data_IF_595238766619
#
_entry.id   IF_595238766619
#
_cell.length_a   1.000
_cell.length_b   1.000
_cell.length_c   1.000
_cell.angle_alpha   90.00
_cell.angle_beta   90.00
_cell.angle_gamma   90.00
#
_symmetry.space_group_name_H-M   'P 1'
#
loop_
_entity.id
_entity.type
_entity.pdbx_description
1 polymer ?
#
# COMPACT_ATOMS: atom_id res chain seq x y z
N UNK A 1 16.13 38.60 2.67
CA UNK A 1 15.67 37.23 1.62
C UNK A 1 15.92 36.38 1.94
N UNK A 2 15.47 35.07 2.26
CA UNK A 2 15.66 33.78 2.75
C UNK A 2 17.04 33.29 1.64
N UNK A 3 18.03 32.62 2.43
CA UNK A 3 18.94 32.48 1.60
C UNK A 3 18.24 30.98 0.67
N UNK A 4 18.17 30.48 -0.07
CA UNK A 4 17.82 29.07 -1.26
C UNK A 4 19.13 28.88 -0.86
N UNK A 5 19.09 28.29 0.35
CA UNK A 5 19.78 26.41 0.40
C UNK A 5 20.04 25.58 -0.62
N UNK A 6 21.38 25.03 -0.77
CA UNK A 6 21.06 24.26 -2.13
C UNK A 6 20.33 23.46 -2.02
N UNK A 7 19.58 22.90 -3.32
CA UNK A 7 18.48 22.40 -3.37
C UNK A 7 19.21 21.27 -4.21
N UNK A 8 19.24 20.40 -3.79
CA UNK A 8 19.87 18.84 -4.42
C UNK A 8 19.16 17.91 -4.79
N UNK A 9 19.86 17.69 -6.75
CA UNK A 9 18.79 16.83 -7.44
C UNK A 9 18.97 15.70 -7.02
N UNK A 10 17.67 15.20 -6.91
CA UNK A 10 16.74 13.59 -6.53
C UNK A 10 16.36 12.95 -7.92
N UNK A 11 16.90 12.06 -8.58
CA UNK A 11 16.67 11.58 -9.50
C UNK A 11 15.37 9.72 -9.50
N UNK A 12 14.86 9.34 -10.45
CA UNK A 12 13.97 8.08 -9.77
C UNK A 12 15.47 7.13 -10.15
N UNK A 13 16.36 7.13 -10.79
CA UNK A 13 17.33 6.31 -10.94
C UNK A 13 18.31 6.10 -9.49
N UNK A 14 18.40 7.14 -8.75
CA UNK A 14 18.21 7.22 -7.10
C UNK A 14 17.81 6.15 -6.42
N UNK A 15 16.27 5.63 -6.56
CA UNK A 15 15.75 4.82 -6.26
C UNK A 15 16.31 3.19 -6.24
N UNK A 16 17.21 2.90 -6.97
CA UNK A 16 17.94 1.73 -6.91
C UNK A 16 16.82 0.58 -7.08
N UNK A 17 15.74 0.46 -7.45
CA UNK A 17 14.65 -0.29 -7.88
C UNK A 17 14.34 -0.34 -9.56
N UNK A 18 14.50 -1.36 -9.75
CA UNK A 18 13.89 -1.62 -11.03
C UNK A 18 12.59 -1.66 -11.40
N UNK A 19 11.43 -1.37 -12.62
CA UNK A 19 9.63 -1.16 -13.03
C UNK A 19 9.37 -2.05 -12.15
N UNK A 20 10.16 -3.37 -12.63
CA UNK A 20 9.58 -4.81 -11.81
C UNK A 20 9.28 -5.14 -10.43
N UNK A 21 9.60 -4.11 -9.21
CA UNK A 21 9.87 -3.76 -8.18
C UNK A 21 8.25 -3.16 -7.48
N UNK A 22 7.27 -3.78 -7.24
CA UNK A 22 6.30 -3.47 -6.57
C UNK A 22 6.37 -1.72 -5.88
N UNK A 23 7.44 -1.57 -5.13
CA UNK A 23 7.18 -0.33 -4.59
C UNK A 23 8.18 0.89 -5.84
N UNK A 24 8.43 0.82 -6.60
CA UNK A 24 8.65 1.45 -7.95
C UNK A 24 8.09 2.50 -8.15
N UNK A 25 6.68 1.98 -8.07
CA UNK A 25 5.63 2.83 -8.52
C UNK A 25 5.51 4.16 -6.92
N UNK A 26 5.14 3.68 -5.92
CA UNK A 26 5.30 4.02 -4.79
C UNK A 26 6.86 5.60 -4.80
N UNK A 27 7.80 4.99 -5.20
CA UNK A 27 8.77 5.94 -5.42
C UNK A 27 9.11 6.67 -6.07
N UNK A 28 8.56 6.48 -6.96
CA UNK A 28 8.28 7.85 -8.72
C UNK A 28 7.29 8.55 -7.95
N UNK A 29 6.38 8.27 -7.57
CA UNK A 29 5.55 9.52 -6.98
C UNK A 29 5.77 10.21 -5.92
N UNK A 30 6.55 9.36 -5.09
CA UNK A 30 7.01 10.49 -3.69
C UNK A 30 8.50 11.40 -4.38
N UNK A 31 9.39 10.67 -5.29
CA UNK A 31 9.96 11.56 -6.18
C UNK A 31 9.37 12.52 -6.53
N UNK A 32 8.50 12.69 -6.98
CA UNK A 32 7.60 13.76 -8.06
C UNK A 32 7.34 14.90 -6.71
N UNK A 33 6.60 14.39 -5.72
CA UNK A 33 6.32 15.11 -4.60
C UNK A 33 7.45 15.90 -4.43
N UNK A 34 8.85 15.14 -4.10
CA UNK A 34 9.70 15.72 -3.97
C UNK A 34 9.91 17.30 -5.30
N UNK A 35 10.20 16.65 -6.38
CA UNK A 35 9.99 17.54 -7.37
C UNK A 35 9.31 18.69 -7.27
N UNK A 36 8.36 18.52 -6.81
CA UNK A 36 6.87 19.81 -6.70
C UNK A 36 7.50 20.49 -5.59
N UNK A 37 7.98 20.40 -4.44
CA UNK A 37 7.92 20.94 -3.01
C UNK A 37 8.93 21.85 -2.52
N UNK A 38 10.25 20.58 -2.56
CA UNK A 38 11.51 20.87 -2.22
C UNK A 38 12.21 23.02 -2.35
N UNK A 39 11.16 23.11 -3.41
CA UNK A 39 11.45 25.17 -3.38
C UNK A 39 11.30 25.57 -2.41
N UNK A 40 9.97 25.24 -1.78
CA UNK A 40 9.36 25.73 -0.44
C UNK A 40 9.52 25.17 1.01
N UNK A 41 10.32 24.02 0.82
CA UNK A 41 11.07 23.38 1.73
C UNK A 41 12.15 24.53 2.48
N UNK A 42 12.54 23.86 3.87
CA UNK A 42 14.35 25.34 4.29
C UNK A 42 14.78 23.54 3.98
N UNK A 43 16.00 23.97 3.96
CA UNK A 43 17.12 23.04 3.41
C UNK A 43 17.11 21.39 4.49
N UNK A 44 17.06 21.65 5.93
CA UNK A 44 16.92 20.66 6.53
C UNK A 44 15.55 19.50 6.55
N UNK A 45 14.54 20.33 6.19
CA UNK A 45 13.49 19.36 5.33
C UNK A 45 13.46 18.85 3.73
N UNK A 46 14.26 19.75 3.14
CA UNK A 46 14.58 18.97 2.04
C UNK A 46 15.64 17.53 1.95
N UNK A 47 16.38 18.01 2.99
CA UNK A 47 17.06 16.53 3.35
C UNK A 47 16.58 15.53 3.84
N UNK A 48 15.44 16.10 4.70
CA UNK A 48 14.69 14.88 5.20
C UNK A 48 14.17 14.06 4.77
N UNK A 49 13.45 15.57 3.36
CA UNK A 49 12.61 14.64 2.71
C UNK A 49 13.09 13.33 1.73
N UNK A 50 14.14 13.78 1.36
CA UNK A 50 15.08 13.36 0.40
C UNK A 50 15.47 11.59 1.60
N UNK A 51 15.85 11.94 2.46
CA UNK A 51 16.44 11.08 3.29
C UNK A 51 15.08 9.67 3.77
N UNK A 52 13.90 10.65 3.84
CA UNK A 52 12.94 9.46 3.66
C UNK A 52 12.50 8.56 2.57
N UNK A 53 12.73 9.46 1.17
CA UNK A 53 12.68 8.81 -0.21
C UNK A 53 14.14 8.00 -0.14
N UNK A 54 14.93 8.33 -0.18
CA UNK A 54 16.41 6.97 -0.16
C UNK A 54 16.21 6.23 0.66
N UNK A 55 15.90 6.14 1.96
CA UNK A 55 15.68 4.98 2.74
C UNK A 55 14.29 4.42 2.46
N UNK A 56 13.85 4.50 1.67
CA UNK A 56 12.21 3.94 1.54
C UNK A 56 11.17 3.73 2.36
N UNK A 57 11.27 4.82 3.34
CA UNK A 57 10.72 4.79 4.27
C UNK A 57 8.50 4.76 3.83
N UNK A 58 8.58 5.27 2.62
CA UNK A 58 7.38 5.25 1.89
C UNK A 58 6.97 3.91 1.30
N UNK A 59 7.51 3.17 1.43
CA UNK A 59 7.23 1.68 1.23
C UNK A 59 5.53 1.34 1.68
N UNK A 60 4.61 0.51 1.07
CA UNK A 60 3.92 0.18 1.28
C UNK A 60 4.10 -1.02 1.70
N UNK A 61 3.43 -1.97 2.80
CA UNK A 61 3.25 -3.22 3.34
C UNK A 61 1.48 -3.61 3.26
N UNK A 62 1.52 -4.74 2.89
CA UNK A 62 -0.20 -5.22 2.85
C UNK A 62 -0.82 -4.46 3.97
N UNK A 63 -0.27 -4.10 5.67
CA UNK A 63 -1.13 -3.86 5.81
C UNK A 63 -1.65 -2.70 5.93
N UNK A 64 -0.67 -1.70 5.39
CA UNK A 64 -0.97 -0.17 4.97
C UNK A 64 -1.68 -0.07 3.43
N UNK A 65 -1.44 -0.88 2.96
CA UNK A 65 -2.61 -0.80 2.05
C UNK A 65 -4.24 -1.13 2.35
N UNK A 66 -4.27 -1.38 3.07
CA UNK A 66 -5.64 -1.57 3.90
C UNK A 66 -5.82 -0.78 4.50
N UNK A 67 -4.86 -0.39 5.59
CA UNK A 67 -5.53 0.86 6.23
C UNK A 67 -4.42 1.93 6.35
N UNK A 68 -4.62 3.07 6.27
CA UNK A 68 -3.42 4.01 6.33
C UNK A 68 -2.82 4.40 7.98
N UNK A 69 -3.20 4.28 8.75
CA UNK A 69 -2.72 4.18 10.09
C UNK A 69 -1.50 3.05 10.21
N UNK A 70 -1.37 2.12 9.25
CA UNK A 70 -0.37 1.06 9.05
C UNK A 70 0.76 1.21 8.28
N UNK A 71 0.43 2.57 8.09
CA UNK A 71 1.48 2.95 6.61
C UNK A 71 2.83 3.54 7.95
N UNK A 72 3.93 3.07 7.15
CA UNK A 72 5.35 3.31 8.42
C UNK A 72 5.55 4.79 8.58
N UNK A 73 5.16 5.92 8.00
CA UNK A 73 5.80 7.22 7.82
C UNK A 73 4.34 7.91 8.97
N UNK A 74 3.23 7.14 9.00
CA UNK A 74 2.22 7.43 10.55
C UNK A 74 2.33 6.82 11.61
N UNK A 75 3.78 6.16 11.67
CA UNK A 75 3.95 5.03 12.79
C UNK A 75 5.22 5.79 13.69
N UNK A 76 6.41 6.07 12.01
CA UNK A 76 7.71 6.61 12.70
C UNK A 76 7.52 8.42 12.68
N UNK A 77 8.37 8.81 14.11
CA UNK A 77 8.41 9.91 14.65
C UNK A 77 8.68 10.76 12.93
N UNK A 78 9.85 10.22 12.80
CA UNK A 78 10.47 10.80 11.46
C UNK A 78 9.41 10.75 10.13
N UNK A 79 7.90 10.22 10.28
CA UNK A 79 7.05 10.32 9.08
C UNK A 79 6.49 10.84 9.40
N UNK A 80 6.34 11.79 10.96
CA UNK A 80 5.29 12.62 11.54
C UNK A 80 5.84 13.57 11.20
N UNK A 81 6.44 14.52 10.14
CA UNK A 81 7.20 15.79 9.39
C UNK A 81 6.10 15.99 8.41
N UNK A 82 6.31 17.64 8.15
CA UNK A 82 5.80 18.16 6.85
C UNK A 82 5.70 17.15 5.85
N UNK A 83 7.40 16.45 5.62
CA UNK A 83 7.50 16.28 4.41
C UNK A 83 7.27 14.68 4.53
N UNK A 84 7.05 13.90 5.21
CA UNK A 84 6.15 12.77 5.62
C UNK A 84 4.80 13.17 5.16
N UNK A 85 4.18 14.05 5.70
CA UNK A 85 2.89 14.06 5.31
C UNK A 85 2.40 14.38 4.03
N UNK A 86 3.49 15.22 3.41
CA UNK A 86 3.37 15.28 1.69
C UNK A 86 4.06 14.40 0.86
N UNK A 87 5.19 13.28 1.63
CA UNK A 87 4.62 11.47 1.06
C UNK A 87 3.60 10.58 1.26
N UNK A 88 2.56 10.50 1.86
CA UNK A 88 1.63 10.75 2.55
C UNK A 88 0.74 10.80 1.39
N UNK A 89 0.27 12.03 0.80
CA UNK A 89 -0.65 12.64 -0.30
C UNK A 89 0.04 12.44 -1.31
N UNK A 90 1.08 12.26 -1.66
CA UNK A 90 1.27 11.75 -3.00
C UNK A 90 0.73 10.27 -3.13
N UNK A 91 0.59 9.35 -2.13
CA UNK A 91 0.67 8.07 -2.03
C UNK A 91 -0.67 7.37 -1.71
N UNK A 92 -1.25 8.53 -1.11
CA UNK A 92 -3.02 8.12 -0.73
C UNK A 92 -4.11 9.17 -1.29
N UNK A 93 -5.22 9.06 -1.80
CA UNK A 93 -6.15 9.49 -2.28
C UNK A 93 -6.20 10.49 -1.15
N UNK A 94 -6.89 10.33 0.02
CA UNK A 94 -7.06 10.99 0.67
C UNK A 94 -6.36 10.91 2.38
N UNK A 95 -5.61 11.37 3.02
CA UNK A 95 -5.27 11.67 4.03
C UNK A 95 -6.22 12.37 5.20
N UNK A 96 -6.13 11.20 6.04
CA UNK A 96 -7.02 11.16 7.62
C UNK A 96 -7.12 12.81 8.18
N UNK A 97 -7.85 13.50 8.25
CA UNK A 97 -7.77 15.31 8.74
C UNK A 97 -6.92 15.24 10.02
N UNK A 98 -7.63 14.69 11.28
CA UNK A 98 -7.03 14.53 12.44
C UNK A 98 -5.55 14.56 12.11
N UNK A 99 -5.06 13.36 11.58
CA UNK A 99 -3.81 13.45 11.28
C UNK A 99 -3.12 14.21 10.18
N UNK A 100 -3.43 14.78 9.22
CA UNK A 100 -3.03 16.22 8.74
C UNK A 100 -3.15 17.45 9.63
N UNK A 101 -4.00 17.54 10.65
CA UNK A 101 -3.95 18.74 11.43
C UNK A 101 -3.13 18.73 12.71
N UNK A 102 -3.37 17.34 13.33
CA UNK A 102 -1.62 16.97 13.86
C UNK A 102 -0.26 17.38 13.39
N UNK A 103 -0.20 17.18 12.21
CA UNK A 103 0.81 17.80 11.37
C UNK A 103 1.40 19.00 11.39
N UNK A 104 -0.02 19.70 10.72
CA UNK A 104 0.06 20.74 10.60
C UNK A 104 0.35 22.04 11.73
N UNK A 105 -0.62 21.60 13.16
CA UNK A 105 -0.71 21.92 14.17
C UNK A 105 0.73 22.66 14.81
N UNK A 106 2.03 21.34 14.50
CA UNK A 106 3.65 21.15 14.96
C UNK A 106 3.97 21.66 14.17
N UNK A 107 4.03 21.65 12.87
CA UNK A 107 5.47 22.04 11.99
C UNK A 107 4.70 23.13 10.79
N UNK A 108 3.82 23.83 11.25
CA UNK A 108 3.26 24.65 10.47
C UNK A 108 2.32 24.37 9.07
N UNK A 109 2.27 25.17 7.92
CA UNK A 109 1.39 25.44 6.92
C UNK A 109 2.74 24.21 5.52
N UNK A 110 1.42 23.56 5.02
CA UNK A 110 1.75 22.84 4.00
C UNK A 110 1.96 23.98 2.33
N UNK A 111 3.03 23.49 1.44
CA UNK A 111 3.29 23.95 0.20
C UNK A 111 2.18 23.30 -0.34
N UNK A 112 2.00 24.27 -0.97
CA UNK A 112 0.62 23.93 -1.94
C UNK A 112 0.45 24.16 -3.76
N UNK A 113 1.78 25.03 -3.70
CA UNK A 113 2.09 25.09 -5.27
C UNK A 113 2.69 24.39 -5.44
N UNK A 114 2.63 23.47 -7.14
CA UNK A 114 3.42 22.68 -7.56
C UNK A 114 4.55 23.48 -8.34
N UNK A 115 5.88 23.03 -8.40
CA UNK A 115 7.02 23.87 -8.53
C UNK A 115 7.78 22.65 -9.41
N UNK A 116 7.40 21.92 -10.29
CA UNK A 116 7.86 20.58 -10.94
C UNK A 116 8.44 21.46 -12.18
N UNK A 117 8.06 22.46 -12.95
CA UNK A 117 8.83 23.09 -13.85
C UNK A 117 9.88 23.94 -13.48
N UNK A 118 9.84 24.15 -12.01
CA UNK A 118 11.07 25.41 -11.73
C UNK A 118 12.03 24.37 -11.69
N UNK A 119 11.88 23.31 -11.17
CA UNK A 119 12.65 22.38 -10.29
C UNK A 119 13.33 21.81 -11.66
N UNK A 120 12.46 21.14 -13.01
CA UNK A 120 13.44 20.77 -14.39
C UNK A 120 14.51 21.94 -14.68
N UNK A 121 14.08 23.21 -14.80
CA UNK A 121 14.83 24.30 -15.11
C UNK A 121 15.93 24.31 -14.40
N UNK A 122 16.11 24.21 -12.96
CA UNK A 122 17.28 24.07 -12.25
C UNK A 122 18.16 22.95 -12.34
N UNK A 123 17.59 21.88 -13.05
CA UNK A 123 18.07 20.59 -13.17
C UNK A 123 17.26 19.60 -14.59
N UNK A 124 18.34 20.55 -16.00
CA UNK A 124 17.58 20.27 -17.23
C UNK A 124 17.93 18.76 -17.28
N UNK A 125 18.55 17.97 -16.77
CA UNK A 125 19.05 16.80 -17.30
C UNK A 125 18.28 15.79 -16.24
N UNK A 126 17.69 16.17 -15.25
CA UNK A 126 16.44 15.30 -14.33
C UNK A 126 15.38 14.63 -15.58
N UNK A 127 15.69 13.15 -15.79
CA UNK A 127 14.51 12.46 -16.72
C UNK A 127 13.19 12.55 -15.44
N UNK A 128 12.03 12.94 -16.49
CA UNK A 128 10.83 13.36 -16.00
C UNK A 128 10.16 11.48 -15.70
N UNK A 129 9.19 11.68 -15.24
CA UNK A 129 8.73 10.21 -14.54
C UNK A 129 8.08 9.65 -15.40
N UNK A 130 8.15 7.91 -15.73
CA UNK A 130 7.72 7.29 -16.60
C UNK A 130 5.93 7.13 -16.79
N UNK A 131 5.36 7.07 -17.93
CA UNK A 131 3.61 6.89 -18.54
C UNK A 131 3.98 5.53 -17.81
N UNK A 132 3.13 5.40 -16.93
CA UNK A 132 2.47 4.26 -16.50
C UNK A 132 0.71 3.97 -17.01
N UNK A 133 0.92 2.99 -17.41
CA UNK A 133 -0.41 1.91 -18.06
C UNK A 133 -1.18 2.00 -16.82
N UNK A 134 -2.43 2.30 -16.45
CA UNK A 134 -3.31 1.98 -15.58
C UNK A 134 -4.38 1.76 -15.50
N UNK A 135 -4.75 1.20 -16.95
CA UNK A 135 -5.89 0.75 -18.12
C UNK A 135 -5.64 -0.74 -18.08
N UNK A 136 -5.00 -1.75 -17.53
CA UNK A 136 -4.88 -3.30 -17.62
C UNK A 136 -6.31 -3.67 -16.32
N UNK A 137 -6.08 -4.47 -16.53
CA UNK A 137 -7.89 -5.59 -15.83
C UNK A 137 -7.38 -5.63 -14.47
N UNK A 138 -5.73 -6.09 -14.48
CA UNK A 138 -5.03 -6.19 -13.04
C UNK A 138 -5.43 -5.01 -12.50
N UNK A 139 -4.84 -3.62 -12.53
CA UNK A 139 -4.47 -2.74 -12.41
C UNK A 139 -5.62 -2.13 -11.55
N UNK A 140 -6.69 -2.13 -12.64
CA UNK A 140 -8.79 -2.28 -12.45
C UNK A 140 -8.88 -2.83 -11.21
N UNK A 141 -8.41 -4.17 -10.75
CA UNK A 141 -8.80 -5.04 -9.48
C UNK A 141 -8.02 -4.92 -8.39
N UNK A 142 -6.87 -4.51 -8.53
CA UNK A 142 -5.96 -3.62 -7.83
C UNK A 142 -6.31 -2.40 -6.72
N UNK A 143 -7.31 -1.62 -7.45
CA UNK A 143 -7.60 -0.29 -7.54
C UNK A 143 -9.06 -0.48 -6.44
N UNK A 144 -9.72 -1.27 -7.15
CA UNK A 144 -10.54 -1.53 -6.33
C UNK A 144 -10.78 -2.59 -4.86
N UNK A 145 -9.57 -3.16 -4.90
CA UNK A 145 -9.27 -3.49 -3.60
C UNK A 145 -8.63 -2.48 -2.71
N UNK A 146 -7.77 -1.50 -3.16
CA UNK A 146 -7.11 -1.10 -2.29
C UNK A 146 -7.47 0.26 -2.74
N UNK A 147 -8.76 1.13 -1.91
CA UNK A 147 -10.08 1.98 -2.93
C UNK A 147 -8.70 3.41 -2.48
N UNK A 148 -7.86 3.53 -1.33
CA UNK A 148 -7.49 4.62 -0.51
C UNK A 148 -5.84 4.89 -1.31
N UNK A 149 -5.59 4.06 -1.89
CA UNK A 149 -4.36 4.12 -2.77
C UNK A 149 -4.29 5.08 -4.15
N UNK A 150 -3.39 6.01 -4.18
CA UNK A 150 -3.74 6.62 -5.45
C UNK A 150 -2.85 6.05 -6.42
N UNK A 151 -1.70 5.60 -5.92
CA UNK A 151 -0.17 4.40 -6.89
C UNK A 151 -0.91 3.41 -6.99
N UNK A 152 -0.81 2.53 -8.25
CA UNK A 152 -1.00 1.03 -8.49
C UNK A 152 0.53 0.41 -8.47
N UNK A 153 0.85 -0.72 -7.74
CA UNK A 153 2.11 -1.46 -7.91
C UNK A 153 2.54 -1.42 -10.00
N UNK A 154 3.79 -1.28 -10.22
CA UNK A 154 4.43 -1.36 -11.35
C UNK A 154 4.11 -2.79 -11.86
N UNK A 155 4.52 -3.79 -10.74
CA UNK A 155 4.30 -5.40 -11.24
C UNK A 155 2.45 -5.56 -11.72
N UNK A 156 1.90 -4.98 -11.88
CA UNK A 156 0.23 -5.11 -11.86
C UNK A 156 0.11 -3.93 -13.32
N UNK A 157 0.90 -3.51 -14.24
CA UNK A 157 1.05 -2.32 -14.83
C UNK A 157 1.28 -3.32 -16.39
N UNK A 158 2.00 -3.85 -16.71
CA UNK A 158 2.48 -4.55 -17.59
C UNK A 158 2.54 -6.03 -17.65
N UNK A 159 1.37 -6.90 -18.14
CA UNK A 159 2.01 -8.17 -18.36
C UNK A 159 1.13 -8.40 -19.56
N UNK A 160 0.79 -8.05 -20.56
CA UNK A 160 0.04 -8.17 -21.84
C UNK A 160 1.27 -8.26 -22.94
N UNK A 161 2.71 -8.34 -22.87
CA UNK A 161 3.55 -8.19 -23.87
C UNK A 161 4.56 -8.80 -23.53
N UNK A 162 4.39 -10.22 -23.54
CA UNK A 162 5.24 -11.58 -23.77
C UNK A 162 4.44 -12.48 -24.02
N UNK A 163 4.59 -13.53 -24.59
CA UNK A 163 3.53 -14.72 -25.32
C UNK A 163 2.90 -14.95 -25.94
N UNK A 164 2.40 -14.12 -27.40
CA UNK A 164 1.73 -14.85 -28.53
C UNK A 164 2.65 -15.66 -28.93
N UNK A 165 3.01 -17.08 -28.94
CA UNK A 165 4.27 -17.79 -29.96
C UNK A 165 2.60 -18.26 -30.48
N UNK A 166 2.84 -17.46 -32.07
CA UNK A 166 1.77 -18.00 -33.09
C UNK A 166 1.88 -19.22 -33.72
N UNK A 167 0.57 -20.28 -33.25
CA UNK A 167 0.46 -21.42 -33.39
C UNK A 167 0.91 -21.46 -34.81
N UNK A 168 2.08 -22.01 -35.58
CA UNK A 168 2.40 -22.62 -36.49
C UNK A 168 2.03 -23.95 -37.04
N UNK A 169 0.83 -24.34 -37.57
CA UNK A 169 0.57 -25.90 -37.88
C UNK A 169 1.49 -25.78 -38.72
N UNK A 170 2.32 -26.89 -38.77
CA UNK A 170 2.62 -27.43 -39.83
C UNK A 170 2.31 -28.38 -40.30
N UNK A 171 1.84 -29.16 -41.51
CA UNK A 171 1.38 -30.49 -41.99
C UNK A 171 2.92 -31.59 -42.48
N UNK A 172 3.01 -32.40 -41.35
CA UNK A 172 3.23 -33.80 -41.76
C UNK A 172 4.39 -33.75 -42.77
N UNK A 173 4.64 -35.36 -42.76
CA UNK A 173 5.87 -35.82 -42.40
C UNK A 173 6.92 -37.20 -43.13
N UNK A 174 7.60 -37.54 -42.31
CA UNK A 174 8.40 -39.15 -43.18
C UNK A 174 10.00 -39.51 -42.20
N UNK A 175 10.10 -40.54 -42.05
CA UNK A 175 10.61 -41.51 -40.87
C UNK A 175 11.94 -41.38 -41.29
N UNK A 176 12.72 -42.33 -40.55
CA UNK A 176 14.64 -42.07 -40.06
C UNK A 176 14.91 -43.19 -40.59
N UNK A 177 16.37 -43.57 -40.09
CA UNK A 177 17.09 -43.64 -38.60
C UNK A 177 18.64 -42.94 -38.82
N UNK A 178 18.90 -43.26 -37.57
CA UNK A 178 20.43 -43.65 -37.05
C UNK A 178 20.98 -43.09 -35.70
N UNK A 179 20.85 -43.73 -34.48
CA UNK A 179 21.94 -43.57 -33.46
C UNK A 179 23.22 -43.90 -33.46
N UNK A 180 24.28 -43.66 -32.08
CA UNK A 180 24.27 -43.39 -31.07
C UNK A 180 25.16 -42.40 -30.57
N UNK A 181 25.67 -41.97 -29.60
CA UNK A 181 26.19 -42.23 -28.65
C UNK A 181 26.38 -41.14 -27.73
N UNK A 182 26.66 -40.72 -26.29
CA UNK A 182 27.17 -41.13 -25.36
C UNK A 182 26.99 -40.16 -24.03
N UNK A 183 26.88 -41.20 -22.95
CA UNK A 183 27.44 -40.73 -21.56
C UNK A 183 26.66 -39.67 -20.55
N UNK A 184 25.58 -40.32 -19.72
CA UNK A 184 26.22 -40.38 -18.23
C UNK A 184 26.22 -39.91 -17.07
N UNK A 185 25.93 -39.80 -15.85
CA UNK A 185 24.90 -38.98 -15.22
C UNK A 185 25.86 -38.29 -13.94
N UNK A 186 25.17 -37.17 -13.73
CA UNK A 186 25.65 -37.06 -11.95
C UNK A 186 24.33 -36.57 -10.79
N UNK A 187 24.13 -36.66 -9.66
CA UNK A 187 23.11 -36.80 -9.22
C UNK A 187 21.93 -35.95 -8.69
N UNK A 188 21.01 -36.22 -8.32
CA UNK A 188 19.92 -35.21 -7.82
C UNK A 188 20.19 -35.30 -6.49
N UNK A 189 19.88 -34.25 -5.95
CA UNK A 189 19.77 -33.69 -4.17
C UNK A 189 18.73 -32.65 -4.37
N UNK A 190 17.57 -33.19 -2.66
CA UNK A 190 16.30 -32.77 -3.09
C UNK A 190 15.56 -31.56 -2.63
N UNK A 191 14.62 -31.32 -3.78
CA UNK A 191 13.82 -30.22 -3.47
C UNK A 191 12.88 -30.23 -2.65
N UNK A 192 13.22 -29.36 -0.87
CA UNK A 192 12.21 -29.49 0.31
C UNK A 192 11.12 -29.03 -0.04
N UNK A 193 10.28 -29.47 -0.64
CA UNK A 193 9.07 -29.05 -0.97
C UNK A 193 8.54 -29.07 0.73
N UNK A 194 7.95 -27.46 1.07
CA UNK A 194 7.25 -27.41 2.39
C UNK A 194 5.99 -27.51 2.23
N UNK A 195 5.25 -28.57 1.71
CA UNK A 195 4.02 -28.71 1.83
C UNK A 195 3.16 -27.87 3.38
N UNK A 196 3.02 -26.40 3.01
CA UNK A 196 1.98 -25.92 4.31
C UNK A 196 0.71 -26.34 4.00
N UNK A 197 0.17 -27.37 5.04
CA UNK A 197 -1.29 -27.53 5.25
C UNK A 197 -1.83 -26.39 5.85
N UNK A 198 -2.94 -25.76 4.98
CA UNK A 198 -3.83 -24.77 5.72
C UNK A 198 -5.01 -25.31 6.36
N UNK A 199 -5.05 -25.31 7.62
CA UNK A 199 -5.64 -26.07 8.50
C UNK A 199 -7.31 -25.43 8.33
N UNK A 200 -8.04 -25.37 7.22
CA UNK A 200 -9.13 -24.96 7.20
C UNK A 200 -10.24 -25.55 8.88
N UNK A 201 -9.93 -24.41 9.45
CA UNK A 201 -10.95 -23.57 10.38
C UNK A 201 -12.19 -23.19 9.84
N UNK A 202 -13.08 -24.00 9.49
CA UNK A 202 -14.61 -23.15 9.15
C UNK A 202 -14.80 -22.06 10.28
N UNK A 203 -15.55 -20.76 10.00
CA UNK A 203 -16.41 -20.32 10.89
C UNK A 203 -17.96 -20.94 11.20
N UNK A 204 -18.37 -20.81 12.54
CA UNK A 204 -19.13 -21.16 13.03
C UNK A 204 -20.55 -19.80 11.96
N UNK A 205 -20.99 -20.88 11.46
CA UNK A 205 -22.66 -19.76 10.55
C UNK A 205 -23.57 -19.78 11.71
N UNK A 206 -23.82 -18.39 11.52
CA UNK A 206 -24.57 -17.51 12.63
C UNK A 206 -25.84 -17.50 11.90
N UNK A 207 -26.96 -17.81 12.08
CA UNK A 207 -28.70 -17.52 11.88
C UNK A 207 -28.78 -16.43 10.99
N UNK A 208 -28.83 -15.86 9.87
CA UNK A 208 -29.09 -14.51 9.95
C UNK A 208 -31.25 -14.90 9.36
N UNK A 209 -31.34 -13.49 10.45
CA UNK A 209 -32.96 -13.43 10.34
C UNK A 209 -33.18 -13.27 8.89
N UNK A 210 -33.56 -13.93 7.89
CA UNK A 210 -34.64 -14.14 6.89
C UNK A 210 -35.78 -13.17 7.28
N UNK A 211 -35.57 -11.10 7.10
CA UNK A 211 -36.83 -10.78 7.08
C UNK A 211 -36.55 -9.59 5.80
N UNK A 212 -37.09 -8.82 4.80
CA UNK A 212 -37.41 -8.08 4.58
C UNK A 212 -36.39 -7.41 3.39
N UNK A 213 -36.01 -8.38 2.31
CA UNK A 213 -35.16 -7.33 0.50
C UNK A 213 -36.68 -6.69 -0.20
N UNK A 214 -37.48 -6.00 0.77
CA UNK A 214 -38.27 -4.64 -0.53
C UNK A 214 -37.68 -3.80 -0.86
N UNK A 215 -37.21 -3.67 -2.40
CA UNK A 215 -36.50 -3.06 -3.22
C UNK A 215 -37.53 -2.08 -3.56
N UNK A 216 -37.68 -0.54 -3.53
CA UNK A 216 -38.24 -0.08 -3.64
C UNK A 216 -38.53 0.40 -5.30
N UNK A 217 -39.72 0.26 -6.12
CA UNK A 217 -40.01 0.77 -6.77
C UNK A 217 -39.76 2.23 -7.65
N UNK A 218 -38.93 2.23 -8.21
CA UNK A 218 -39.12 3.62 -8.44
C UNK A 218 -40.12 4.03 -9.54
N UNK A 219 -40.74 4.76 -8.92
CA UNK A 219 -42.53 5.55 -8.90
C UNK A 219 -41.73 7.13 -9.25
N UNK A 220 -41.66 8.24 -10.60
CA UNK A 220 -41.55 9.16 -10.30
C UNK A 220 -42.09 10.37 -9.91
N UNK A 221 -41.88 10.83 -8.68
CA UNK A 221 -43.18 11.58 -8.28
C UNK A 221 -41.91 12.51 -7.67
N UNK A 222 -41.27 13.53 -7.95
CA UNK A 222 -40.18 14.18 -7.48
C UNK A 222 -40.41 15.45 -6.76
N UNK A 223 -41.94 15.58 -6.22
CA UNK A 223 -41.82 17.26 -5.71
C UNK A 223 -43.36 16.53 -4.65
N UNK A 224 -43.18 15.42 -4.01
CA UNK A 224 -44.16 15.30 -2.34
C UNK A 224 -43.47 16.43 -1.25
N UNK A 225 -43.95 17.00 -0.85
CA UNK A 225 -43.12 17.35 0.62
C UNK A 225 -43.01 15.98 2.06
N UNK A 226 -41.66 16.19 1.52
CA UNK A 226 -41.27 15.16 2.85
C UNK A 226 -41.91 15.35 4.12
N UNK A 227 -43.03 14.14 4.68
CA UNK A 227 -43.70 14.64 5.84
C UNK A 227 -42.61 14.31 7.02
N UNK A 228 -43.27 15.16 8.31
CA UNK A 228 -42.63 15.33 9.55
C UNK A 228 -42.33 13.64 9.96
N UNK A 229 -43.20 12.69 9.98
CA UNK A 229 -42.85 11.52 10.24
C UNK A 229 -41.71 10.37 9.49
N UNK A 230 -41.93 11.07 8.18
CA UNK A 230 -40.61 9.82 7.45
C UNK A 230 -38.95 10.55 8.28
N UNK A 231 -39.43 12.52 8.43
CA UNK A 231 -37.90 13.02 8.71
C UNK A 231 -37.39 12.41 10.32
N UNK A 232 -38.90 11.84 11.12
CA UNK A 232 -38.25 11.70 12.56
C UNK A 232 -37.71 10.01 12.14
N UNK A 233 -38.67 9.60 11.44
CA UNK A 233 -38.23 7.97 11.23
C UNK A 233 -36.63 8.12 10.94
N UNK A 234 -36.15 8.57 9.55
CA UNK A 234 -34.86 8.37 9.24
C UNK A 234 -33.78 9.13 10.28
N UNK A 235 -34.01 9.92 11.37
CA UNK A 235 -33.12 10.50 11.99
C UNK A 235 -33.00 9.41 13.42
N UNK A 236 -34.07 8.31 13.28
CA UNK A 236 -33.72 7.31 15.04
C UNK A 236 -33.49 6.22 13.77
N UNK A 237 -33.61 6.30 12.59
CA UNK A 237 -32.47 5.22 11.43
C UNK A 237 -30.93 5.80 12.00
N UNK A 238 -30.78 7.23 11.44
CA UNK A 238 -29.72 7.36 11.85
C UNK A 238 -28.77 7.85 13.30
N UNK A 239 -29.61 7.49 13.98
CA UNK A 239 -29.09 7.51 15.41
C UNK A 239 -28.34 6.19 15.87
N UNK A 240 -29.66 4.86 15.47
CA UNK A 240 -29.47 3.65 15.28
C UNK A 240 -27.94 3.31 14.57
N UNK A 241 -27.78 4.13 13.38
CA UNK A 241 -26.80 3.59 12.59
C UNK A 241 -25.43 3.78 13.38
N UNK A 242 -25.50 5.00 13.89
CA UNK A 242 -24.31 6.12 14.44
C UNK A 242 -24.10 5.25 15.65
N UNK A 243 -24.92 4.71 16.70
CA UNK A 243 -24.69 3.43 17.76
C UNK A 243 -24.19 2.47 17.53
N UNK A 244 -24.11 2.10 16.30
CA UNK A 244 -23.86 0.10 15.38
C UNK A 244 -22.70 0.43 14.87
N UNK A 245 -22.18 1.55 14.62
CA UNK A 245 -20.75 2.30 13.84
C UNK A 245 -19.90 2.44 15.39
N UNK A 246 -20.42 2.58 16.00
CA UNK A 246 -19.84 2.69 17.34
C UNK A 246 -19.21 1.70 18.40
N UNK A 247 -20.20 1.00 18.34
CA UNK A 247 -20.07 -0.32 18.51
C UNK A 247 -18.96 -1.28 18.28
N UNK A 248 -19.01 -1.11 16.76
CA UNK A 248 -17.62 -1.78 15.76
C UNK A 248 -16.98 -1.28 15.79
N UNK A 249 -16.64 0.23 16.25
CA UNK A 249 -15.42 0.95 16.77
C UNK A 249 -14.71 0.50 17.87
N UNK A 250 -15.38 0.27 18.73
CA UNK A 250 -15.28 -0.17 20.26
C UNK A 250 -14.58 -1.77 20.04
N UNK A 251 -15.20 -2.75 19.23
CA UNK A 251 -15.03 -3.88 19.05
C UNK A 251 -13.77 -4.41 18.52
N UNK A 252 -13.31 -3.34 16.94
CA UNK A 252 -11.95 -3.33 16.87
C UNK A 252 -10.60 -2.77 17.57
N UNK A 253 -11.34 -2.48 18.28
CA UNK A 253 -9.83 -1.12 19.31
C UNK A 253 -9.82 -2.19 20.29
N UNK A 254 -10.59 -3.44 20.65
CA UNK A 254 -10.77 -4.19 21.94
C UNK A 254 -9.75 -5.71 21.09
N UNK A 255 -9.95 -5.85 19.73
CA UNK A 255 -9.50 -6.33 19.12
C UNK A 255 -7.92 -6.49 19.04
N UNK A 256 -7.48 -4.93 18.58
CA UNK A 256 -6.69 -5.00 17.97
C UNK A 256 -5.45 -4.79 19.50
N UNK A 257 -6.25 -4.10 20.41
CA UNK A 257 -5.31 -4.21 21.66
C UNK A 257 -5.30 -6.06 21.90
N UNK A 258 -6.11 -6.81 21.81
CA UNK A 258 -5.66 -8.55 22.32
C UNK A 258 -4.38 -9.14 21.16
N UNK A 259 -4.27 -8.12 19.66
CA UNK A 259 -3.54 -8.90 18.76
C UNK A 259 -2.31 -8.10 19.59
N UNK A 260 -2.07 -6.79 20.09
CA UNK A 260 -0.72 -6.27 21.04
C UNK A 260 -0.25 -7.27 22.15
N UNK A 261 -1.41 -7.59 22.97
CA UNK A 261 -0.91 -8.35 24.24
C UNK A 261 -0.69 -9.69 23.69
N UNK A 262 -1.35 -10.48 23.11
CA UNK A 262 -0.45 -11.80 22.36
C UNK A 262 0.63 -11.65 21.78
N UNK A 263 0.76 -10.95 20.87
CA UNK A 263 2.48 -9.96 20.12
C UNK A 263 3.37 -9.58 21.41
N UNK A 264 2.72 -9.27 22.66
CA UNK A 264 3.96 -8.83 23.87
C UNK A 264 4.04 -10.06 24.59
N UNK A 265 3.00 -10.75 24.61
CA UNK A 265 3.62 -12.46 25.27
C UNK A 265 3.94 -13.41 24.80
N UNK A 266 4.16 -13.77 23.34
CA UNK A 266 5.19 -14.52 22.59
C UNK A 266 6.55 -13.42 22.37
N UNK A 267 6.75 -12.22 22.38
CA UNK A 267 7.94 -11.47 22.94
C UNK A 267 8.44 -12.17 24.26
N UNK A 268 7.66 -12.23 25.15
CA UNK A 268 8.45 -12.53 26.70
C UNK A 268 8.88 -13.93 26.82
N UNK A 269 7.78 -15.04 26.61
CA UNK A 269 8.11 -16.29 25.90
C UNK A 269 9.63 -16.83 25.09
N UNK A 270 9.54 -16.18 23.86
CA UNK A 270 10.90 -16.21 23.00
C UNK A 270 12.03 -15.53 24.27
N UNK A 271 12.53 -14.62 24.65
CA UNK A 271 13.35 -14.21 26.13
C UNK A 271 13.42 -15.25 26.74
N UNK A 272 11.94 -15.85 27.28
CA UNK A 272 12.27 -16.83 28.58
C UNK A 272 12.97 -17.90 28.07
N UNK A 273 12.75 -18.82 27.05
CA UNK A 273 13.85 -19.52 25.88
C UNK A 273 14.88 -19.24 25.88
N UNK A 274 15.33 -17.97 25.11
CA UNK A 274 16.66 -17.97 24.83
C UNK A 274 17.59 -18.02 26.15
N UNK A 275 16.79 -17.47 27.55
CA UNK A 275 17.43 -17.41 28.53
C UNK A 275 17.82 -18.39 29.22
N UNK A 276 17.09 -19.70 29.03
CA UNK A 276 17.44 -21.26 29.50
C UNK A 276 18.41 -21.94 28.68
N UNK A 277 18.02 -21.55 27.36
CA UNK A 277 19.29 -21.87 26.17
C UNK A 277 20.84 -21.70 26.87
N UNK A 278 20.82 -20.39 27.55
CA UNK A 278 21.58 -19.54 27.55
C UNK A 278 22.60 -20.58 29.14
N UNK A 279 21.33 -20.63 29.87
CA UNK A 279 21.83 -21.10 31.24
C UNK A 279 22.12 -22.60 31.02
N UNK A 280 21.29 -23.54 29.66
CA UNK A 280 21.94 -24.86 29.64
C UNK A 280 23.24 -24.75 29.24
N UNK A 281 23.97 -24.02 28.14
CA UNK A 281 25.19 -24.12 27.39
C UNK A 281 26.01 -23.57 28.69
N UNK A 282 26.34 -22.56 29.43
CA UNK A 282 27.05 -22.28 30.59
C UNK A 282 27.11 -23.52 31.76
N UNK A 283 26.39 -24.60 31.21
CA UNK A 283 26.93 -25.85 32.23
C UNK A 283 27.58 -27.36 32.07
N UNK A 284 27.39 -26.52 30.39
CA UNK A 284 28.19 -28.02 29.63
C UNK A 284 29.91 -27.19 29.47
#
# INVERSE_FOLDING_TARGET
MAQLGTIRRLDIAQLGFDEDRMPYSDGVACVQAYWAYSMDLSQGERDNMRNLILNHNYRHTVASREEFYEHRLCRDPAGRTRQGLILLRALYKAVPVDFENGVVARCGHLPVRNRSDEYFTLFPDTVGPPVFDMDTDRARRYQQRYPLLKVTPSTLRNRDQADVPAPQTTPSPTIPPASPTESSPVPASPVMETDFEEISASPPVLPVPENVMQSPSATTEANSPVTRQEFDQLCSEVATLAENVSMLQRAFERQRERRREQRREIRRQIRREIRRGLRRVRRR
#
